data_IF_430225093039
#
_entry.id   IF_430225093039
#
_cell.length_a   1.000
_cell.length_b   1.000
_cell.length_c   1.000
_cell.angle_alpha   90.00
_cell.angle_beta   90.00
_cell.angle_gamma   90.00
#
_symmetry.space_group_name_H-M   'P 1'
#
loop_
_entity.id
_entity.type
_entity.pdbx_description
1 polymer ?
#
# COMPACT_ATOMS: atom_id res chain seq x y z
N UNK A 1 -6.69 -30.20 -13.65
CA UNK A 1 -7.26 -29.43 -12.39
C UNK A 1 -7.17 -28.18 -12.57
N UNK A 2 -8.97 -27.51 -12.77
CA UNK A 2 -8.58 -26.26 -13.74
C UNK A 2 -8.30 -25.15 -12.66
N UNK A 3 -7.60 -23.91 -12.53
CA UNK A 3 -7.14 -22.76 -12.19
C UNK A 3 -8.19 -21.89 -12.10
N UNK A 4 -9.07 -21.88 -10.49
CA UNK A 4 -10.17 -20.89 -9.85
C UNK A 4 -9.57 -19.83 -10.27
N UNK A 5 -10.14 -18.94 -10.74
CA UNK A 5 -10.06 -17.69 -11.21
C UNK A 5 -11.28 -16.53 -9.90
N UNK A 6 -10.15 -16.35 -8.47
CA UNK A 6 -10.36 -15.63 -7.41
C UNK A 6 -10.81 -14.06 -8.00
N UNK A 7 -12.02 -13.86 -7.46
CA UNK A 7 -12.46 -12.44 -7.79
C UNK A 7 -12.56 -11.52 -6.78
N UNK A 8 -12.36 -10.41 -6.46
CA UNK A 8 -12.93 -9.28 -5.55
C UNK A 8 -13.36 -9.57 -4.56
N UNK A 9 -15.12 -10.67 -5.18
CA UNK A 9 -15.89 -10.83 -3.84
C UNK A 9 -15.74 -12.18 -3.07
N UNK A 10 -14.69 -12.86 -3.53
CA UNK A 10 -13.65 -13.77 -2.46
C UNK A 10 -13.11 -13.09 -0.70
N UNK A 11 -13.68 -11.91 -0.79
CA UNK A 11 -13.03 -11.02 0.23
C UNK A 11 -14.30 -10.88 1.20
N UNK A 12 -14.30 -11.42 2.60
CA UNK A 12 -15.24 -10.60 3.75
C UNK A 12 -14.85 -9.16 3.62
N UNK A 13 -15.62 -8.01 3.18
CA UNK A 13 -15.51 -6.85 3.75
C UNK A 13 -16.18 -6.23 4.05
N UNK A 14 -15.93 -5.46 5.62
CA UNK A 14 -16.64 -5.73 6.95
C UNK A 14 -17.40 -3.70 6.25
N UNK A 15 -18.66 -3.93 6.50
CA UNK A 15 -19.41 -2.95 6.21
C UNK A 15 -19.17 -1.59 7.20
N UNK A 16 -18.89 -0.31 6.30
CA UNK A 16 -18.56 0.83 6.35
C UNK A 16 -19.43 1.61 7.09
N UNK A 17 -19.34 1.73 8.23
CA UNK A 17 -20.18 2.95 8.94
C UNK A 17 -20.50 4.28 8.19
N UNK A 18 -21.43 4.83 8.10
CA UNK A 18 -21.34 5.85 7.30
C UNK A 18 -21.25 7.38 8.12
N UNK A 19 -20.31 8.10 8.29
CA UNK A 19 -20.40 9.16 9.08
C UNK A 19 -21.77 10.46 8.62
N UNK A 20 -22.80 10.40 9.40
CA UNK A 20 -23.74 11.13 8.73
C UNK A 20 -24.76 10.53 10.21
N UNK A 21 -23.72 11.57 11.69
CA UNK A 21 -24.23 11.59 12.43
C UNK A 21 -23.68 12.38 13.63
N UNK A 22 -23.21 13.48 12.84
CA UNK A 22 -21.98 14.92 13.65
C UNK A 22 -22.67 15.93 13.62
N UNK A 23 -23.61 16.60 13.18
CA UNK A 23 -23.96 17.88 12.95
C UNK A 23 -25.50 18.20 12.96
N UNK A 24 -26.54 17.54 14.30
CA UNK A 24 -27.56 17.93 14.64
C UNK A 24 -27.13 17.57 16.06
N UNK A 25 -26.95 18.63 17.03
CA UNK A 25 -27.46 18.20 18.52
C UNK A 25 -27.01 19.24 19.64
N UNK A 26 -27.44 20.79 18.50
CA UNK A 26 -27.36 22.06 19.82
C UNK A 26 -29.16 22.77 19.85
N UNK A 27 -29.95 22.24 20.73
CA UNK A 27 -31.04 22.85 21.31
C UNK A 27 -32.09 22.06 21.90
N UNK A 28 -32.12 22.40 23.26
CA UNK A 28 -33.55 22.08 24.01
C UNK A 28 -34.74 21.62 23.84
N UNK A 29 -35.24 20.81 24.91
CA UNK A 29 -36.25 20.42 26.00
C UNK A 29 -36.12 19.22 26.56
N UNK A 30 -36.45 19.51 27.83
CA UNK A 30 -37.03 18.22 28.74
C UNK A 30 -38.50 17.42 28.63
N UNK A 31 -39.16 16.76 29.22
CA UNK A 31 -38.56 16.03 30.70
C UNK A 31 -38.90 15.09 31.06
N UNK A 32 -38.81 14.08 31.96
CA UNK A 32 -38.81 13.40 32.87
C UNK A 32 -39.37 11.47 32.06
N UNK A 33 -38.09 10.41 32.90
CA UNK A 33 -38.56 9.80 34.43
C UNK A 33 -37.37 9.10 34.60
N UNK A 34 -36.77 8.76 36.01
CA UNK A 34 -36.30 7.27 36.60
C UNK A 34 -35.93 6.11 36.24
N UNK A 35 -34.58 6.18 36.14
CA UNK A 35 -33.96 5.12 37.93
C UNK A 35 -34.11 4.25 37.54
N UNK A 36 -33.82 2.79 37.94
CA UNK A 36 -32.74 2.56 38.84
C UNK A 36 -31.88 1.36 38.36
N UNK A 37 -30.38 1.59 38.88
CA UNK A 37 -29.19 0.33 38.79
C UNK A 37 -30.03 -0.40 40.52
N UNK A 38 -29.25 -2.30 40.31
CA UNK A 38 -28.78 -1.90 41.14
C UNK A 38 -27.30 -3.25 41.09
N UNK A 39 -26.67 -3.12 41.62
CA UNK A 39 -25.13 -4.71 41.80
C UNK A 39 -26.22 -5.13 42.31
N UNK A 40 -25.49 -6.80 42.64
CA UNK A 40 -24.04 -7.04 43.13
C UNK A 40 -24.10 -8.22 43.37
N UNK A 41 -22.70 -8.96 43.25
CA UNK A 41 -22.12 -10.56 43.98
C UNK A 41 -22.17 -11.72 43.31
N UNK A 42 -20.97 -12.68 43.48
CA UNK A 42 -21.40 -13.86 43.35
C UNK A 42 -19.97 -14.57 43.36
N UNK A 43 -19.04 -15.11 44.14
CA UNK A 43 -17.94 -16.09 44.34
C UNK A 43 -18.32 -17.31 44.20
N UNK A 44 -16.92 -17.79 44.16
CA UNK A 44 -16.71 -19.88 44.03
C UNK A 44 -16.68 -20.40 42.64
N UNK A 45 -15.58 -21.12 41.64
CA UNK A 45 -14.81 -22.06 43.15
C UNK A 45 -14.28 -22.63 41.98
N UNK A 46 -13.06 -23.13 42.83
CA UNK A 46 -11.72 -23.77 42.23
C UNK A 46 -12.40 -25.32 42.23
N UNK A 47 -11.89 -25.85 41.34
CA UNK A 47 -11.11 -27.33 41.72
C UNK A 47 -9.61 -27.49 41.87
N UNK A 48 -9.25 -28.60 42.89
CA UNK A 48 -8.16 -28.91 43.27
C UNK A 48 -8.10 -30.18 42.88
N UNK A 49 -7.22 -30.44 42.41
CA UNK A 49 -6.77 -31.48 41.75
C UNK A 49 -5.42 -31.86 42.71
N UNK A 50 -5.13 -32.89 43.51
CA UNK A 50 -4.11 -33.22 44.24
C UNK A 50 -2.63 -33.77 43.13
N UNK A 51 -1.99 -34.02 44.23
CA UNK A 51 -0.16 -34.46 43.58
C UNK A 51 0.16 -35.64 43.44
N UNK A 52 0.69 -35.57 42.47
CA UNK A 52 1.91 -37.01 42.23
C UNK A 52 2.89 -36.94 41.87
N UNK A 53 3.59 -37.24 42.97
CA UNK A 53 5.40 -37.43 42.50
C UNK A 53 6.40 -37.36 41.42
N UNK A 54 7.26 -36.19 42.43
CA UNK A 54 8.20 -36.13 42.30
C UNK A 54 9.37 -36.96 40.60
N UNK A 55 9.70 -36.68 39.97
CA UNK A 55 10.82 -36.68 38.76
C UNK A 55 11.50 -35.65 38.40
N UNK A 56 12.43 -36.03 38.69
CA UNK A 56 13.69 -34.86 37.97
C UNK A 56 13.91 -34.70 36.64
N UNK A 57 13.54 -33.68 36.35
CA UNK A 57 13.76 -32.66 34.94
C UNK A 57 14.64 -31.30 34.63
N UNK A 58 15.41 -31.23 33.86
CA UNK A 58 16.16 -30.02 34.45
C UNK A 58 14.88 -29.01 33.96
N UNK A 59 14.25 -27.78 34.15
CA UNK A 59 13.66 -26.91 33.55
C UNK A 59 14.38 -26.56 32.14
N UNK A 60 13.91 -26.80 30.47
CA UNK A 60 14.45 -26.61 29.35
C UNK A 60 14.14 -24.98 29.61
N UNK A 61 14.95 -23.89 29.67
CA UNK A 61 15.58 -22.77 29.90
C UNK A 61 15.22 -22.39 28.10
N UNK A 62 14.37 -22.12 27.67
CA UNK A 62 14.06 -21.34 26.87
C UNK A 62 15.27 -20.63 27.18
N UNK A 63 16.13 -20.39 26.18
CA UNK A 63 17.18 -19.19 26.01
C UNK A 63 16.49 -17.93 25.69
N UNK A 64 15.58 -17.34 27.09
CA UNK A 64 15.18 -16.23 26.10
C UNK A 64 16.14 -15.28 25.48
N UNK A 65 16.23 -14.42 24.45
CA UNK A 65 17.00 -13.86 23.51
C UNK A 65 17.31 -12.79 24.29
N UNK A 66 18.72 -12.46 24.44
CA UNK A 66 19.13 -11.42 25.17
C UNK A 66 19.01 -10.62 24.81
N UNK A 67 18.52 -9.38 25.12
CA UNK A 67 18.10 -7.96 24.66
C UNK A 67 18.56 -7.46 23.97
N UNK A 68 20.08 -8.19 23.43
CA UNK A 68 20.83 -7.42 22.33
C UNK A 68 20.43 -8.36 21.28
N UNK A 69 20.06 -9.96 21.49
CA UNK A 69 19.18 -10.59 19.87
C UNK A 69 18.04 -9.73 19.24
N UNK A 70 17.14 -9.43 20.73
CA UNK A 70 16.02 -8.85 20.15
C UNK A 70 15.76 -7.39 19.78
N UNK A 71 16.88 -6.83 19.86
CA UNK A 71 17.63 -5.47 19.50
C UNK A 71 17.59 -5.86 17.81
N UNK A 72 19.06 -6.42 17.54
CA UNK A 72 19.23 -7.02 16.24
C UNK A 72 18.13 -7.38 15.61
N UNK A 73 17.28 -8.40 15.91
CA UNK A 73 16.52 -9.12 15.33
C UNK A 73 14.99 -7.68 15.07
N UNK A 74 15.09 -6.32 15.76
CA UNK A 74 14.51 -5.55 15.87
C UNK A 74 14.98 -4.65 14.64
N UNK A 75 16.06 -4.20 14.65
CA UNK A 75 16.97 -3.86 13.63
C UNK A 75 17.02 -4.14 12.25
N UNK A 76 17.19 -5.39 12.20
CA UNK A 76 17.21 -6.33 10.87
C UNK A 76 15.84 -6.25 10.34
N UNK A 77 14.92 -6.12 11.26
CA UNK A 77 13.35 -6.15 10.06
C UNK A 77 12.76 -4.81 10.25
N UNK A 78 13.42 -3.88 10.97
CA UNK A 78 13.34 -2.19 10.48
C UNK A 78 14.36 -2.02 9.15
N UNK A 79 15.07 -2.32 8.71
CA UNK A 79 16.13 -2.51 7.71
C UNK A 79 15.62 -3.36 6.44
N UNK A 80 14.81 -4.43 6.69
CA UNK A 80 14.32 -4.93 5.52
C UNK A 80 12.93 -4.40 4.96
N UNK A 81 12.11 -3.79 6.17
CA UNK A 81 10.98 -2.84 5.64
C UNK A 81 11.65 -1.28 4.99
N UNK A 82 12.91 -1.01 5.20
CA UNK A 82 13.66 0.23 4.46
C UNK A 82 13.92 0.23 2.87
N UNK A 83 14.33 -1.34 2.76
CA UNK A 83 15.11 -1.92 2.10
C UNK A 83 13.72 -2.15 0.35
N UNK A 84 12.19 -2.89 1.32
CA UNK A 84 11.55 -3.30 0.21
C UNK A 84 10.70 -1.83 0.27
N UNK A 85 10.55 -0.89 0.96
CA UNK A 85 10.16 0.46 0.50
C UNK A 85 11.07 1.19 -0.63
N UNK A 86 12.52 0.88 -0.30
CA UNK A 86 13.31 1.61 -1.68
C UNK A 86 13.26 1.19 -2.63
N UNK A 87 12.95 -0.32 -2.78
CA UNK A 87 13.22 -0.80 -4.00
C UNK A 87 11.63 -0.72 -4.68
N UNK A 88 10.19 -1.27 -4.28
CA UNK A 88 9.28 -0.17 -4.67
C UNK A 88 9.65 1.25 -5.01
N UNK A 89 10.35 2.15 -4.68
CA UNK A 89 10.29 3.29 -5.45
C UNK A 89 10.91 3.48 -6.55
N UNK A 90 12.32 3.04 -6.04
CA UNK A 90 13.05 2.64 -7.53
C UNK A 90 12.48 1.70 -8.95
N UNK A 91 11.78 0.54 -8.36
CA UNK A 91 10.79 0.17 -9.26
C UNK A 91 10.17 1.37 -10.30
N UNK A 92 9.48 1.84 -8.82
CA UNK A 92 8.64 2.81 -9.70
C UNK A 92 9.05 3.88 -10.69
N UNK A 93 10.32 4.63 -10.34
CA UNK A 93 11.59 5.06 -10.95
C UNK A 93 11.97 4.50 -12.34
N UNK A 94 11.97 3.13 -12.34
CA UNK A 94 12.74 2.44 -13.75
C UNK A 94 11.62 2.68 -14.50
N UNK A 95 10.41 2.45 -14.02
CA UNK A 95 9.19 2.23 -15.27
C UNK A 95 8.71 3.55 -15.69
N UNK A 96 9.17 4.73 -14.99
CA UNK A 96 8.69 6.06 -15.42
C UNK A 96 10.22 6.37 -16.40
N UNK A 97 11.53 6.07 -16.30
CA UNK A 97 12.53 6.01 -17.01
C UNK A 97 11.79 5.45 -18.69
N UNK A 98 12.03 3.84 -18.56
CA UNK A 98 11.42 3.08 -19.61
C UNK A 98 10.48 3.48 -20.31
N UNK A 99 9.63 4.30 -19.62
CA UNK A 99 7.90 4.96 -20.46
C UNK A 99 8.76 6.14 -21.00
N UNK A 100 9.68 7.04 -20.42
CA UNK A 100 10.46 8.08 -21.75
C UNK A 100 11.49 8.24 -21.72
N UNK A 101 11.77 8.02 -23.28
CA UNK A 101 12.95 8.09 -23.68
C UNK A 101 13.22 9.80 -24.07
N UNK A 102 14.54 10.18 -23.73
CA UNK A 102 14.03 11.87 -24.23
C UNK A 102 15.67 11.50 -25.66
N UNK A 103 15.24 12.05 -26.56
CA UNK A 103 16.35 12.41 -27.79
C UNK A 103 16.77 13.39 -27.91
N UNK A 104 17.98 14.20 -27.68
CA UNK A 104 18.18 15.12 -27.95
C UNK A 104 19.22 15.41 -29.30
N UNK A 105 18.07 16.53 -30.55
CA UNK A 105 18.29 16.24 -31.76
C UNK A 105 18.68 17.94 -32.08
N UNK A 106 19.60 18.08 -32.60
CA UNK A 106 20.08 19.59 -33.34
C UNK A 106 19.53 19.28 -34.87
N UNK A 107 18.70 20.52 -34.83
CA UNK A 107 17.72 20.54 -36.35
C UNK A 107 18.94 21.72 -37.03
N UNK A 108 18.67 21.89 -38.05
CA UNK A 108 18.82 22.91 -38.98
C UNK A 108 17.79 23.86 -38.95
N UNK A 109 18.09 25.21 -39.17
CA UNK A 109 17.08 26.19 -39.00
C UNK A 109 15.90 25.95 -39.84
N UNK A 110 16.00 25.85 -40.84
CA UNK A 110 14.95 25.63 -42.22
C UNK A 110 13.88 24.26 -41.54
N UNK A 111 14.64 23.00 -41.27
CA UNK A 111 13.31 22.28 -41.17
C UNK A 111 12.35 22.49 -39.96
N UNK A 112 13.69 23.13 -38.69
CA UNK A 112 12.96 23.34 -37.60
C UNK A 112 11.33 24.57 -37.78
N UNK A 113 11.82 25.54 -38.99
CA UNK A 113 10.68 26.44 -39.12
C UNK A 113 9.55 25.60 -39.77
N UNK A 114 10.17 24.73 -40.74
CA UNK A 114 9.09 23.84 -41.21
C UNK A 114 8.02 22.91 -40.44
N UNK A 115 9.07 22.39 -39.36
CA UNK A 115 8.54 21.85 -38.29
C UNK A 115 7.17 22.59 -37.08
N UNK A 116 7.81 23.99 -36.74
CA UNK A 116 7.10 25.10 -36.58
C UNK A 116 5.81 25.53 -37.13
N UNK A 117 5.84 25.14 -38.63
CA UNK A 117 4.75 25.61 -39.94
C UNK A 117 3.94 24.27 -39.55
N UNK A 118 3.96 23.53 -39.52
CA UNK A 118 3.17 22.27 -39.30
C UNK A 118 2.79 22.40 -38.32
N UNK A 119 3.28 22.45 -37.37
CA UNK A 119 2.61 22.40 -35.89
C UNK A 119 1.44 23.26 -35.74
N UNK A 120 1.37 24.52 -35.85
CA UNK A 120 0.91 25.59 -36.17
C UNK A 120 -0.41 25.07 -37.30
N UNK A 121 0.01 24.56 -38.28
CA UNK A 121 -1.10 24.48 -39.08
C UNK A 121 -2.10 23.19 -38.71
N UNK A 122 -1.71 22.28 -38.27
CA UNK A 122 -2.21 21.08 -37.73
C UNK A 122 -3.08 20.77 -36.18
N UNK A 123 -2.35 22.23 -35.50
CA UNK A 123 -2.70 22.70 -34.12
C UNK A 123 -2.23 21.18 -33.17
N UNK A 124 -0.75 20.76 -33.60
CA UNK A 124 -0.04 19.77 -33.23
C UNK A 124 1.04 19.66 -32.56
N UNK A 125 1.36 19.54 -31.64
CA UNK A 125 2.70 19.69 -30.70
C UNK A 125 3.72 19.25 -31.78
N UNK A 126 4.69 20.07 -31.78
CA UNK A 126 5.98 19.44 -32.56
C UNK A 126 6.92 18.06 -32.34
N UNK A 127 6.40 17.93 -31.35
CA UNK A 127 6.74 16.42 -30.48
C UNK A 127 6.29 15.19 -31.13
N UNK A 128 4.69 15.21 -31.26
CA UNK A 128 4.28 14.24 -31.78
C UNK A 128 4.09 14.04 -33.42
N UNK A 129 4.54 15.35 -34.16
CA UNK A 129 5.14 15.84 -35.48
C UNK A 129 6.38 14.63 -35.72
N UNK A 130 7.19 14.88 -35.03
CA UNK A 130 8.30 14.09 -34.76
C UNK A 130 8.17 12.91 -34.51
N UNK A 131 7.59 12.45 -33.11
CA UNK A 131 7.22 11.06 -33.20
C UNK A 131 6.91 10.31 -34.79
N UNK A 132 5.92 10.92 -34.97
CA UNK A 132 5.22 10.01 -36.14
C UNK A 132 6.16 10.34 -37.35
N UNK A 133 7.19 10.98 -37.84
CA UNK A 133 7.97 11.27 -39.07
C UNK A 133 9.27 10.09 -38.77
N UNK A 134 9.33 9.73 -37.30
CA UNK A 134 10.43 8.89 -36.92
C UNK A 134 9.67 7.69 -37.01
N UNK A 135 8.55 7.17 -36.25
CA UNK A 135 7.91 5.62 -36.53
C UNK A 135 7.49 5.56 -38.07
N UNK A 136 7.06 6.68 -39.05
CA UNK A 136 6.84 6.11 -40.35
C UNK A 136 8.79 6.16 -40.89
N UNK A 137 9.44 6.63 -40.71
CA UNK A 137 10.88 6.41 -41.31
C UNK A 137 11.70 5.02 -40.68
N UNK A 138 11.15 4.93 -39.86
CA UNK A 138 11.51 3.07 -38.94
C UNK A 138 10.94 2.63 -39.98
N UNK A 139 9.02 2.67 -39.80
CA UNK A 139 8.60 1.29 -40.83
C UNK A 139 8.81 1.36 -42.10
N UNK A 140 9.05 2.33 -42.90
CA UNK A 140 9.47 2.50 -44.15
C UNK A 140 10.91 1.98 -44.59
N UNK A 141 11.56 1.54 -43.37
CA UNK A 141 12.93 1.26 -43.94
C UNK A 141 13.56 -0.38 -42.84
N UNK A 142 12.36 -0.79 -42.56
CA UNK A 142 12.00 -2.22 -41.69
C UNK A 142 12.43 -2.34 -40.67
N UNK A 143 12.86 -1.26 -40.28
CA UNK A 143 13.40 -1.52 -38.80
C UNK A 143 12.08 -1.47 -37.46
#
# INVERSE_FOLDING_TARGET
MAKGQTTVSDFAVAPRRSRIADMAAKQDDAPMSSEETPEDTGAKSHPQVSQGVVADQPPSRLIAPTEEARRERSVNKALQREDSRVRLRDLKRARDRESKHYVNCPLNYETKKRLERASFENDVKMTKIMQAAIDQYLKDNGY
#
